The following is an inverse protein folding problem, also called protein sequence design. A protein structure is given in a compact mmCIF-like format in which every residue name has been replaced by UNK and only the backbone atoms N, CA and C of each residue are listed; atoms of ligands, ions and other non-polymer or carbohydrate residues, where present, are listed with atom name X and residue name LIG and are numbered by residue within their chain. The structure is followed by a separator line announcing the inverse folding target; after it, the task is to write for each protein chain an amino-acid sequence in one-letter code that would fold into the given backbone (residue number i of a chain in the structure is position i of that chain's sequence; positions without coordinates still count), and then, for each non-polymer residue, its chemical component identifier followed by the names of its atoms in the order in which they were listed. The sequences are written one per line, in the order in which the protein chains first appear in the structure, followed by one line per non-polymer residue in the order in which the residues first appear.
data_IF_051637464492
#
_entry.id   IF_051637464492
#
_cell.length_a   1.000
_cell.length_b   1.000
_cell.length_c   1.000
_cell.angle_alpha   90.00
_cell.angle_beta   90.00
_cell.angle_gamma   90.00
#
_symmetry.space_group_name_H-M   'P 1'
#
loop_
_entity.id
_entity.type
_entity.pdbx_description
1 polymer ?
#
# COMPACT_ATOMS: atom_id res chain seq x y z
N UNK A 1 -23.67 -1.57 -1.93
CA UNK A 1 -22.39 -0.32 -2.40
C UNK A 1 -22.21 0.84 -0.98
N UNK A 2 -23.82 0.37 0.04
CA UNK A 2 -23.80 1.43 1.39
C UNK A 2 -22.48 1.57 2.09
N UNK A 3 -21.85 0.39 1.97
CA UNK A 3 -20.83 0.91 3.11
C UNK A 3 -19.41 1.64 2.45
N UNK A 4 -19.28 1.58 1.13
CA UNK A 4 -18.11 2.66 0.43
C UNK A 4 -18.46 3.96 0.21
N UNK A 5 -19.91 4.35 0.22
CA UNK A 5 -20.22 5.65 0.69
C UNK A 5 -20.16 6.35 2.48
N UNK A 6 -20.17 4.88 3.18
CA UNK A 6 -19.46 5.30 4.58
C UNK A 6 -17.99 6.44 5.13
N UNK A 7 -18.26 7.38 5.48
CA UNK A 7 -16.83 8.46 5.63
C UNK A 7 -16.00 7.61 6.42
N UNK A 8 -16.51 6.58 7.62
CA UNK A 8 -15.82 5.98 8.62
C UNK A 8 -15.30 4.78 8.10
N UNK A 9 -15.79 4.03 6.99
CA UNK A 9 -15.10 3.05 6.54
C UNK A 9 -13.73 3.63 5.41
N UNK A 10 -13.38 4.37 4.26
CA UNK A 10 -13.25 5.23 3.76
C UNK A 10 -11.80 5.10 4.49
N UNK A 11 -12.09 6.41 6.03
CA UNK A 11 -10.62 6.93 6.62
C UNK A 11 -10.28 5.11 7.13
N UNK A 12 -10.86 4.57 7.91
CA UNK A 12 -10.64 3.56 8.20
C UNK A 12 -9.86 2.94 7.10
N UNK A 13 -9.93 2.80 6.22
CA UNK A 13 -9.26 1.61 5.24
C UNK A 13 -8.27 2.67 4.74
N UNK A 14 -8.02 3.90 4.55
CA UNK A 14 -7.32 4.93 4.37
C UNK A 14 -6.13 4.80 5.10
N UNK A 15 -6.01 4.84 6.30
CA UNK A 15 -5.64 4.36 7.24
C UNK A 15 -4.59 3.45 8.19
N UNK A 16 -5.56 2.02 7.40
CA UNK A 16 -5.15 0.82 7.77
C UNK A 16 -4.25 0.07 7.02
N UNK A 17 -4.11 0.56 5.43
CA UNK A 17 -2.99 0.48 4.52
C UNK A 17 -1.43 0.43 4.94
N UNK A 18 -1.46 2.25 4.93
CA UNK A 18 -0.07 2.10 5.89
C UNK A 18 0.42 1.52 6.83
N UNK A 19 -0.55 1.30 8.19
CA UNK A 19 -0.29 1.08 9.22
C UNK A 19 0.25 -0.74 9.45
N UNK A 20 -0.34 -1.21 8.43
CA UNK A 20 -0.28 -2.71 7.87
C UNK A 20 1.40 -3.04 7.55
N UNK A 21 1.49 -1.45 5.90
CA UNK A 21 2.72 -2.04 5.56
C UNK A 21 4.02 -1.48 6.05
N UNK A 22 3.78 -0.54 7.84
CA UNK A 22 5.11 -0.14 8.58
C UNK A 22 5.12 -1.41 9.29
N UNK A 23 3.91 -2.01 9.99
CA UNK A 23 4.18 -3.36 11.00
C UNK A 23 4.65 -4.69 10.06
N UNK A 24 4.46 -4.71 8.13
CA UNK A 24 5.46 -5.85 7.94
C UNK A 24 6.53 -5.66 7.29
N UNK A 25 6.95 -4.12 7.44
CA UNK A 25 8.43 -3.61 7.11
C UNK A 25 9.26 -3.75 8.55
N UNK A 26 8.12 -3.97 9.88
CA UNK A 26 8.80 -4.03 11.12
C UNK A 26 9.56 -5.34 10.93
N UNK A 27 8.57 -6.11 11.18
CA UNK A 27 8.74 -7.88 11.31
C UNK A 27 9.95 -8.60 10.36
N UNK A 28 10.69 -8.14 9.19
CA UNK A 28 11.81 -8.24 8.82
C UNK A 28 11.59 -9.41 7.44
N UNK A 29 11.00 -10.96 7.78
CA UNK A 29 11.39 -11.57 6.94
C UNK A 29 10.25 -12.18 6.10
N UNK A 30 8.77 -11.36 6.40
CA UNK A 30 7.82 -11.56 5.48
C UNK A 30 7.78 -10.69 4.25
N UNK A 31 9.33 -9.87 4.02
CA UNK A 31 9.04 -9.00 2.61
C UNK A 31 10.42 -9.71 1.97
N UNK A 32 11.17 -10.67 2.65
CA UNK A 32 11.77 -12.15 1.55
C UNK A 32 11.13 -12.08 0.01
N UNK A 33 9.94 -12.57 0.35
CA UNK A 33 8.95 -12.25 -1.09
C UNK A 33 8.28 -11.39 -1.16
N UNK A 34 7.69 -11.32 -2.34
CA UNK A 34 7.13 -10.39 -3.05
C UNK A 34 5.58 -10.53 -2.89
N UNK A 35 5.29 -11.74 -2.85
CA UNK A 35 4.24 -12.44 -3.00
C UNK A 35 3.46 -11.77 -1.71
N UNK A 36 3.92 -11.83 -0.13
CA UNK A 36 2.89 -10.94 0.67
C UNK A 36 2.33 -9.55 0.20
N UNK A 37 3.19 -8.65 -0.41
CA UNK A 37 2.75 -7.36 -0.34
C UNK A 37 1.62 -7.09 -1.69
N UNK A 38 2.25 -8.41 -2.70
CA UNK A 38 1.24 -8.08 -3.96
C UNK A 38 0.21 -8.76 -3.46
N UNK A 39 -0.18 -10.11 -2.72
CA UNK A 39 -1.46 -10.35 -2.16
C UNK A 39 -2.52 -9.32 -1.69
N UNK A 40 -1.87 -8.70 -0.46
CA UNK A 40 -2.29 -7.75 0.18
C UNK A 40 -2.91 -6.46 -0.27
N UNK A 41 -1.61 -5.62 -1.64
CA UNK A 41 -2.19 -5.19 -2.38
C UNK A 41 -3.48 -5.27 -3.03
N UNK A 42 -3.31 -6.74 -3.25
CA UNK A 42 -4.48 -6.92 -4.04
C UNK A 42 -5.62 -7.13 -3.00
N UNK A 43 -6.12 -7.59 -2.01
CA UNK A 43 -7.09 -7.59 -1.21
C UNK A 43 -7.30 -6.32 -0.91
N UNK A 44 -6.39 -5.11 -0.39
CA UNK A 44 -7.32 -3.52 -0.29
C UNK A 44 -7.85 -3.01 -1.82
N UNK A 45 -7.46 -3.63 -2.77
CA UNK A 45 -8.25 -3.29 -4.44
C UNK A 45 -10.20 -4.12 -3.95
N UNK A 46 -10.16 -4.11 -3.02
CA UNK A 46 -11.51 -4.54 -2.74
C UNK A 46 -11.89 -3.39 -1.49
N UNK A 47 -11.29 -3.66 -0.80
CA UNK A 47 -11.65 -2.40 0.92
C UNK A 47 -11.75 -0.82 0.42
N UNK A 48 -11.09 -0.49 -0.79
CA UNK A 48 -11.10 1.03 -1.49
C UNK A 48 -12.02 0.95 -1.82
N UNK A 49 -12.92 2.42 -1.37
CA UNK A 49 -14.55 2.54 -1.91
C UNK A 49 -13.97 3.56 -3.03
N UNK A 50 -12.94 4.03 -3.21
CA UNK A 50 -12.44 5.01 -5.15
C UNK A 50 -10.88 5.09 -4.97
N UNK A 51 -10.62 5.41 -5.97
CA UNK A 51 -9.27 5.40 -6.30
C UNK A 51 -8.23 6.42 -5.58
N UNK A 52 -9.38 7.51 -5.31
CA UNK A 52 -8.50 8.61 -4.46
C UNK A 52 -8.56 8.24 -3.12
N UNK A 53 -9.17 7.46 -2.91
CA UNK A 53 -8.92 6.20 -1.39
C UNK A 53 -7.62 5.90 -1.85
N UNK A 54 -7.33 4.63 -2.62
CA UNK A 54 -6.03 4.33 -2.94
C UNK A 54 -5.16 5.01 -3.02
N UNK A 55 -4.83 6.30 -3.57
CA UNK A 55 -4.00 7.41 -3.76
C UNK A 55 -3.52 7.83 -2.50
N UNK A 56 -4.52 8.03 -1.50
CA UNK A 56 -4.43 8.66 -0.36
C UNK A 56 -3.38 7.46 0.46
N UNK A 57 -4.19 6.61 0.45
CA UNK A 57 -3.70 5.40 1.08
C UNK A 57 -1.81 5.12 0.78
N UNK A 58 -1.49 5.06 -0.66
CA UNK A 58 -0.30 5.08 -1.41
C UNK A 58 0.15 5.59 -0.71
N UNK A 59 0.37 7.21 -0.70
CA UNK A 59 0.60 8.46 -0.91
C UNK A 59 1.20 8.31 0.97
N UNK A 60 0.41 8.28 1.51
CA UNK A 60 1.00 8.15 2.99
C UNK A 60 1.83 6.81 3.87
N UNK A 61 1.57 5.71 2.90
CA UNK A 61 2.34 4.76 2.60
C UNK A 61 3.85 5.25 2.35
N UNK A 62 3.71 5.93 1.24
CA UNK A 62 5.48 6.70 0.97
C UNK A 62 5.95 7.71 1.58
N UNK A 63 4.85 8.48 2.10
CA UNK A 63 5.29 9.97 2.71
C UNK A 63 5.12 9.51 3.97
N UNK A 64 4.96 9.17 4.89
CA UNK A 64 4.88 8.49 6.42
C UNK A 64 5.42 6.99 6.72
N UNK A 65 5.27 6.68 6.24
CA UNK A 65 4.84 5.05 6.83
C UNK A 65 6.37 4.49 6.36
N UNK A 66 6.95 4.91 5.40
CA UNK A 66 8.23 4.29 4.86
C UNK A 66 9.28 5.28 5.38
N UNK A 67 9.41 6.23 5.72
CA UNK A 67 10.28 7.07 5.94
C UNK A 67 9.86 7.13 7.70
N UNK A 68 9.23 6.66 8.12
CA UNK A 68 9.16 6.55 9.64
C UNK A 68 9.53 5.27 10.00
N UNK A 69 9.44 4.03 9.40
CA UNK A 69 9.60 2.83 9.51
C UNK A 69 11.50 2.85 9.07
N UNK A 70 11.68 3.92 8.26
CA UNK A 70 13.01 3.38 8.06
C UNK A 70 14.20 4.68 9.08
N UNK A 71 13.31 5.39 9.47
CA UNK A 71 13.85 6.51 10.90
C UNK A 71 14.43 5.52 12.06
N UNK A 72 13.02 5.03 12.39
CA UNK A 72 13.02 4.71 13.89
C UNK A 72 13.31 3.13 13.81
N UNK A 73 13.25 2.35 12.66
CA UNK A 73 13.47 0.82 12.83
C UNK A 73 14.61 0.55 12.19
N UNK A 74 14.76 0.92 10.74
CA UNK A 74 15.95 0.60 10.18
C UNK A 74 17.49 1.28 10.41
N UNK A 75 17.47 2.34 10.16
CA UNK A 75 18.60 3.12 10.54
C UNK A 75 19.09 3.27 11.74
N UNK A 76 18.43 2.60 12.84
CA UNK A 76 19.66 2.39 14.22
C UNK A 76 19.80 0.90 14.39
N UNK A 77 20.19 -0.02 13.62
CA UNK A 77 20.25 -1.42 13.47
C UNK A 77 21.82 -1.43 12.35
N UNK A 78 22.44 -1.77 13.34
CA UNK A 78 23.91 -2.35 12.90
C UNK A 78 24.11 -3.18 11.50
N UNK A 79 23.29 -2.34 10.40
CA UNK A 79 23.39 -3.77 9.25
C UNK A 79 23.43 -2.61 8.08
N UNK A 80 23.75 -3.56 7.00
CA UNK A 80 23.48 -2.48 5.83
C UNK A 80 22.50 -2.56 4.97
N UNK A 81 21.48 -2.82 5.74
CA UNK A 81 19.60 -2.37 5.25
C UNK A 81 19.61 -1.16 5.07
N UNK A 82 19.69 -0.35 5.80
CA UNK A 82 19.20 1.58 5.90
C UNK A 82 20.07 2.04 4.65
N UNK A 83 21.15 1.14 4.50
CA UNK A 83 22.07 1.90 3.34
C UNK A 83 21.52 1.84 1.60
N UNK A 84 21.54 0.79 2.11
CA UNK A 84 20.90 -0.19 0.74
C UNK A 84 19.79 0.38 0.35
N UNK A 85 18.82 0.26 1.22
CA UNK A 85 17.23 0.91 0.91
C UNK A 85 17.32 2.38 0.55
N UNK A 86 18.67 3.37 1.27
CA UNK A 86 18.46 4.73 0.29
C UNK A 86 19.10 4.74 -0.90
N UNK A 87 20.17 3.74 -1.25
CA UNK A 87 20.74 3.87 -2.76
C UNK A 87 19.69 2.78 -3.61
N UNK A 88 19.21 2.53 -3.56
CA UNK A 88 17.64 1.90 -4.44
C UNK A 88 16.79 1.98 -4.11
N UNK A 89 16.34 3.08 -3.40
CA UNK A 89 14.78 4.03 -3.31
C UNK A 89 14.23 3.79 -4.67
N UNK A 90 15.21 4.40 -5.93
CA UNK A 90 14.40 5.32 -7.03
C UNK A 90 13.83 3.41 -7.86
N UNK A 91 15.07 2.79 -7.42
CA UNK A 91 14.38 1.26 -8.57
C UNK A 91 13.10 0.52 -7.38
N UNK A 92 13.20 0.49 -6.14
CA UNK A 92 12.33 0.34 -5.51
C UNK A 92 10.97 0.56 -5.69
N UNK A 93 10.34 2.64 -5.78
CA UNK A 93 10.06 3.37 -6.61
C UNK A 93 9.34 2.60 -8.00
N UNK A 94 10.37 2.35 -8.62
CA UNK A 94 10.00 2.19 -9.91
C UNK A 94 9.40 0.58 -10.16
N UNK A 95 10.13 -0.09 -9.65
CA UNK A 95 9.50 -1.42 -9.78
C UNK A 95 7.85 -1.62 -9.00
N UNK A 96 7.59 -0.67 -7.97
CA UNK A 96 6.48 -0.65 -7.04
C UNK A 96 5.62 -0.08 -7.82
N UNK A 97 5.81 0.95 -8.83
CA UNK A 97 5.07 1.86 -10.29
C UNK A 97 4.33 0.38 -10.94
N UNK A 98 5.51 -0.24 -11.41
CA UNK A 98 4.94 -1.37 -12.44
C UNK A 98 4.33 -2.43 -11.89
N UNK A 99 4.51 -2.42 -10.64
CA UNK A 99 4.07 -4.16 -10.44
C UNK A 99 3.01 -4.23 -9.23
N UNK A 100 2.60 -3.09 -8.94
CA UNK A 100 1.79 -2.81 -7.81
C UNK A 100 0.79 -1.62 -8.08
N UNK A 101 1.73 -0.54 -8.14
CA UNK A 101 0.31 0.71 -8.43
C UNK A 101 -0.42 0.60 -9.83
N UNK A 102 -0.02 0.25 -10.64
CA UNK A 102 -0.78 0.00 -11.98
C UNK A 102 -1.70 -0.80 -12.09
N UNK A 103 -1.07 -2.63 -11.40
CA UNK A 103 -2.34 -3.77 -11.55
C UNK A 103 -3.03 -3.29 -10.47
N UNK A 104 -2.83 -2.12 -8.95
CA UNK A 104 -4.11 -1.75 -8.28
C UNK A 104 -4.96 -0.79 -8.74
N UNK A 105 -4.53 -0.01 -9.64
CA UNK A 105 -5.49 0.86 -10.12
C UNK A 105 -6.29 0.54 -11.26
N UNK A 106 -5.51 -0.45 -12.29
CA UNK A 106 -6.48 -1.53 -13.06
C UNK A 106 -7.63 -2.19 -12.32
N UNK A 107 -7.77 -3.19 -11.59
CA UNK A 107 -8.22 -4.39 -10.74
C UNK A 107 -9.01 -3.30 -9.90
N UNK A 108 -9.19 -1.84 -9.07
CA UNK A 108 -9.87 -1.39 -8.50
C UNK A 108 -11.03 -0.49 -9.67
N UNK A 109 -9.93 -0.08 -10.54
CA UNK A 109 -11.64 0.58 -11.38
C UNK A 109 -12.04 -0.20 -11.92
N UNK A 110 -11.76 -1.43 -12.19
CA UNK A 110 -12.48 -2.59 -13.02
C UNK A 110 -13.84 -2.92 -12.27
N UNK A 111 -13.69 -3.02 -11.33
CA UNK A 111 -14.62 -3.13 -9.71
C UNK A 111 -15.15 -2.10 -9.83
N UNK A 112 -14.98 -0.74 -9.73
CA UNK A 112 -15.88 0.33 -9.77
C UNK A 112 -16.81 0.42 -10.13
N UNK A 113 -16.13 0.22 -11.95
CA UNK A 113 -17.05 -0.11 -13.26
C UNK A 113 -18.03 -1.08 -12.99
N UNK A 114 -17.96 -2.55 -12.69
CA UNK A 114 -18.43 -3.41 -13.02
C UNK A 114 -19.33 -3.46 -11.50
N UNK A 115 -19.19 -2.91 -10.22
CA UNK A 115 -20.08 -2.45 -9.30
C UNK A 115 -21.20 -1.23 -9.95
N UNK A 116 -20.77 -0.61 -10.49
CA UNK A 116 -21.39 0.57 -11.23
C UNK A 116 -22.74 -0.01 -11.98
N UNK A 117 -22.13 -0.76 -13.11
CA UNK A 117 -23.12 -1.64 -13.82
C UNK A 117 -24.16 -2.56 -12.98
N UNK A 118 -23.71 -3.51 -12.46
CA UNK A 118 -24.54 -3.66 -11.88
C UNK A 118 -25.12 -3.37 -10.68
N UNK A 119 -24.73 -2.39 -10.03
CA UNK A 119 -25.66 -1.92 -9.07
C UNK A 119 -27.03 -1.37 -9.35
N UNK A 120 -27.28 -0.98 -10.51
CA UNK A 120 -28.39 -0.74 -11.23
C UNK A 120 -29.56 -1.50 -10.88
#
# INVERSE_FOLDING_TARGET
MTIYKNPYWRWAIILMYPAIIFMFQTWGPILDSWIFPVFFAALFCFLWSDVKDMLASTTMTWVAAIPAWWYFIERPKPSFGAENFIAHLWLIVLMYIIFVCIPQLLILITRIRVMHYYGK
#
